data_IF_750882149924
#
_entry.id   IF_750882149924
#
_cell.length_a   1.000
_cell.length_b   1.000
_cell.length_c   1.000
_cell.angle_alpha   90.00
_cell.angle_beta   90.00
_cell.angle_gamma   90.00
#
_symmetry.space_group_name_H-M   'P 1'
#
loop_
_entity.id
_entity.type
_entity.pdbx_description
1 polymer ?
#
# COMPACT_ATOMS: atom_id res chain seq x y z
N UNK A 1 -6.03 1.29 -18.63
CA UNK A 1 -6.05 0.61 -17.18
C UNK A 1 -6.48 -0.96 -17.64
N UNK A 2 -6.05 -1.69 -16.64
CA UNK A 2 -5.74 -3.39 -16.40
C UNK A 2 -6.37 -4.06 -17.31
N UNK A 3 -8.33 -3.48 -17.01
CA UNK A 3 -9.23 -4.06 -17.93
C UNK A 3 -9.64 -3.78 -19.23
N UNK A 4 -8.92 -2.79 -19.63
CA UNK A 4 -8.78 -2.82 -21.11
C UNK A 4 -7.75 -3.67 -21.93
N UNK A 5 -6.12 -3.88 -21.22
CA UNK A 5 -5.60 -4.80 -21.51
C UNK A 5 -6.18 -6.57 -21.79
N UNK A 6 -6.87 -6.58 -20.64
CA UNK A 6 -7.52 -7.69 -20.69
C UNK A 6 -9.08 -8.37 -21.26
N UNK A 7 -9.40 -7.17 -22.03
CA UNK A 7 -10.48 -7.12 -22.84
C UNK A 7 -12.41 -7.21 -21.82
N UNK A 8 -11.96 -6.81 -20.47
CA UNK A 8 -12.84 -6.62 -19.71
C UNK A 8 -13.54 -5.31 -19.09
N UNK A 9 -13.27 -4.45 -19.96
CA UNK A 9 -13.15 -2.96 -20.17
C UNK A 9 -15.62 -3.33 -19.48
N UNK A 10 -15.68 -2.06 -19.22
CA UNK A 10 -17.21 -1.50 -18.87
C UNK A 10 -16.82 -0.25 -18.64
N UNK A 11 -18.00 0.25 -20.14
CA UNK A 11 -18.02 1.75 -19.99
C UNK A 11 -19.92 2.11 -20.15
N UNK A 12 -20.75 2.91 -18.97
CA UNK A 12 -21.33 3.07 -19.07
C UNK A 12 -21.63 4.70 -19.41
N UNK A 13 -22.11 4.92 -20.31
CA UNK A 13 -22.72 6.65 -20.34
C UNK A 13 -21.55 7.45 -20.90
N UNK A 14 -20.67 7.08 -21.40
CA UNK A 14 -18.87 7.02 -21.06
C UNK A 14 -18.31 6.97 -20.71
N UNK A 15 -18.53 6.86 -19.25
CA UNK A 15 -17.83 6.53 -18.25
C UNK A 15 -17.28 5.06 -17.64
N UNK A 16 -16.11 5.44 -18.29
CA UNK A 16 -15.44 3.42 -17.59
C UNK A 16 -15.74 3.26 -16.29
N UNK A 17 -16.69 2.25 -15.99
CA UNK A 17 -16.83 1.68 -14.60
C UNK A 17 -15.48 0.95 -14.12
N UNK A 18 -14.81 0.86 -12.98
CA UNK A 18 -13.76 -0.23 -12.53
C UNK A 18 -14.95 -1.45 -12.04
N UNK A 19 -14.02 -2.43 -13.03
CA UNK A 19 -14.73 -3.60 -12.85
C UNK A 19 -13.28 -4.67 -12.02
N UNK A 20 -14.09 -5.42 -10.81
CA UNK A 20 -13.02 -6.00 -10.35
C UNK A 20 -11.87 -7.13 -10.98
N UNK A 21 -10.54 -7.48 -10.79
CA UNK A 21 -10.40 -8.07 -11.33
C UNK A 21 -10.85 -9.60 -11.14
N UNK A 22 -10.95 -10.90 -11.97
CA UNK A 22 -10.85 -12.20 -11.85
C UNK A 22 -9.98 -12.56 -10.84
N UNK A 23 -8.82 -12.19 -10.63
CA UNK A 23 -8.26 -12.38 -9.24
C UNK A 23 -7.86 -11.38 -8.01
N UNK A 24 -8.75 -10.54 -8.09
CA UNK A 24 -8.43 -9.78 -7.38
C UNK A 24 -8.37 -9.83 -5.98
N UNK A 25 -6.85 -9.32 -5.33
CA UNK A 25 -6.79 -9.44 -3.57
C UNK A 25 -8.18 -9.15 -2.51
N UNK A 26 -8.49 -9.69 -2.01
CA UNK A 26 -9.38 -9.19 -1.03
C UNK A 26 -8.80 -8.08 0.11
N UNK A 27 -9.34 -7.23 0.24
CA UNK A 27 -9.30 -5.92 1.38
C UNK A 27 -7.91 -6.37 2.57
N UNK A 28 -8.35 -7.90 3.05
CA UNK A 28 -7.61 -8.52 3.78
C UNK A 28 -6.69 -8.82 3.34
N UNK A 29 -6.22 -9.50 2.35
CA UNK A 29 -4.92 -9.90 1.47
C UNK A 29 -4.11 -9.00 1.39
N UNK A 30 -4.72 -7.70 0.90
CA UNK A 30 -3.90 -6.25 0.56
C UNK A 30 -3.42 -6.09 1.69
N UNK A 31 -3.75 -5.74 3.25
CA UNK A 31 -3.37 -5.28 4.23
C UNK A 31 -2.33 -6.44 4.90
N UNK A 32 -2.33 -7.77 4.89
CA UNK A 32 -1.91 -8.69 5.52
C UNK A 32 -0.53 -9.28 4.53
N UNK A 33 -0.71 -8.96 3.14
CA UNK A 33 0.57 -9.80 2.03
C UNK A 33 0.77 -8.74 1.60
N UNK A 34 0.34 -7.69 1.05
CA UNK A 34 0.70 -6.86 -0.06
C UNK A 34 1.20 -4.98 0.31
N UNK A 35 0.35 -4.56 1.66
CA UNK A 35 1.13 -3.50 1.85
C UNK A 35 1.33 -3.30 3.55
N UNK A 36 2.36 -2.23 3.58
CA UNK A 36 2.77 -1.96 5.05
C UNK A 36 2.01 -0.10 5.14
N UNK A 37 0.45 -0.63 5.68
CA UNK A 37 -0.23 0.55 6.66
C UNK A 37 -0.95 -0.43 7.74
N UNK A 38 -0.94 0.49 8.43
CA UNK A 38 -1.38 0.26 9.77
C UNK A 38 -1.04 1.49 10.99
N UNK A 39 -1.05 0.56 12.13
CA UNK A 39 -0.20 1.32 13.54
C UNK A 39 1.59 1.12 13.33
N UNK A 40 2.07 1.96 14.33
CA UNK A 40 3.57 2.12 14.07
C UNK A 40 3.51 0.59 14.15
N UNK A 41 3.65 -0.31 15.28
CA UNK A 41 3.87 -1.66 15.55
C UNK A 41 3.53 -2.36 14.53
N UNK A 42 2.19 -2.48 13.51
CA UNK A 42 2.23 -3.41 12.72
C UNK A 42 2.91 -2.85 11.02
N UNK A 43 3.49 -1.95 11.11
CA UNK A 43 4.32 -1.28 9.77
C UNK A 43 5.67 -2.08 10.50
N UNK A 44 6.30 -1.86 11.17
CA UNK A 44 7.57 -2.65 12.23
C UNK A 44 7.49 -4.01 11.66
N UNK A 45 6.37 -4.56 12.41
CA UNK A 45 6.16 -6.21 12.20
C UNK A 45 6.02 -6.57 10.55
N UNK A 46 5.45 -6.42 9.38
CA UNK A 46 5.46 -5.93 8.48
C UNK A 46 6.92 -5.93 7.85
N UNK A 47 7.64 -4.90 7.79
CA UNK A 47 8.83 -4.52 7.36
C UNK A 47 10.14 -5.56 7.93
N UNK A 48 9.86 -6.02 9.27
CA UNK A 48 11.06 -6.82 9.69
C UNK A 48 10.72 -8.63 8.97
N UNK A 49 9.46 -8.85 8.90
CA UNK A 49 8.64 -10.04 8.13
C UNK A 49 9.30 -9.79 6.57
N UNK A 50 9.20 -8.83 5.83
CA UNK A 50 9.54 -8.70 4.55
C UNK A 50 11.42 -8.69 4.91
N UNK A 51 12.08 -8.09 5.19
CA UNK A 51 13.85 -8.10 5.68
C UNK A 51 14.21 -9.83 5.86
N UNK A 52 13.10 -10.51 6.80
CA UNK A 52 14.12 -12.04 7.21
C UNK A 52 13.26 -12.72 6.02
N UNK A 53 12.67 -12.56 5.30
CA UNK A 53 11.77 -13.44 3.94
C UNK A 53 13.08 -12.99 2.73
N UNK A 54 13.25 -11.41 2.63
CA UNK A 54 13.86 -11.68 1.33
C UNK A 54 15.42 -11.18 1.87
N UNK A 55 15.17 -10.50 2.64
CA UNK A 55 17.04 -9.84 3.23
C UNK A 55 17.32 -8.18 2.77
N UNK A 56 15.86 -8.12 2.27
CA UNK A 56 16.54 -6.20 2.15
C UNK A 56 17.05 -5.30 3.02
N UNK A 57 17.99 -4.75 2.27
CA UNK A 57 18.84 -3.57 3.45
C UNK A 57 18.00 -2.19 3.09
N UNK A 58 17.52 -1.85 2.43
CA UNK A 58 16.71 -0.35 2.01
C UNK A 58 15.08 -1.14 1.64
N UNK A 59 14.53 0.21 2.54
CA UNK A 59 12.91 0.05 2.36
C UNK A 59 12.54 1.48 2.14
N UNK A 60 11.92 1.58 0.83
CA UNK A 60 11.28 2.91 -0.20
C UNK A 60 9.62 2.74 0.63
N UNK A 61 9.77 4.12 0.86
CA UNK A 61 8.29 4.72 1.64
C UNK A 61 7.50 5.43 0.71
N UNK A 62 6.35 4.73 0.25
CA UNK A 62 5.27 5.91 -0.48
C UNK A 62 4.37 6.42 0.41
N UNK A 63 4.27 7.28 1.02
CA UNK A 63 2.92 7.84 1.87
C UNK A 63 2.45 8.82 1.51
N UNK A 64 2.45 9.41 -0.17
CA UNK A 64 1.04 10.11 -0.73
C UNK A 64 0.35 9.17 -1.41
N UNK A 65 -0.91 8.69 -1.68
CA UNK A 65 -1.22 8.12 -2.54
C UNK A 65 -2.71 8.53 -2.45
N UNK A 66 -3.45 8.63 -3.91
CA UNK A 66 -4.22 9.22 -4.34
C UNK A 66 -4.52 10.65 -3.96
N UNK A 67 -6.00 10.81 -3.42
CA UNK A 67 -6.02 12.43 -2.85
C UNK A 67 -6.13 12.89 -1.60
N UNK A 68 -5.18 12.09 -0.98
CA UNK A 68 -4.60 12.10 0.86
C UNK A 68 -4.10 14.01 0.39
N UNK A 69 -4.94 14.61 1.74
CA UNK A 69 -4.59 16.07 1.82
C UNK A 69 -3.09 15.53 2.37
N UNK A 70 -2.00 17.04 1.94
CA UNK A 70 -0.81 16.73 2.25
C UNK A 70 -0.71 16.72 3.46
N UNK A 71 -1.47 17.47 4.81
CA UNK A 71 -0.73 17.91 5.88
C UNK A 71 -1.24 16.01 6.82
N UNK A 72 -2.00 15.42 6.18
CA UNK A 72 -1.97 13.77 6.50
C UNK A 72 -0.89 13.34 5.94
N UNK A 73 -0.70 13.12 4.95
CA UNK A 73 0.98 12.53 4.48
C UNK A 73 2.06 13.03 5.23
N UNK A 74 1.99 14.71 5.67
CA UNK A 74 3.24 14.55 6.55
C UNK A 74 3.08 14.36 8.18
N UNK A 75 1.70 13.91 8.88
CA UNK A 75 1.97 13.62 10.10
C UNK A 75 2.17 12.05 10.01
N UNK A 76 2.10 11.47 8.70
CA UNK A 76 2.33 10.10 8.76
C UNK A 76 4.08 9.95 8.13
N UNK A 77 4.47 10.82 7.72
CA UNK A 77 6.11 10.64 7.71
C UNK A 77 6.40 11.02 8.79
N UNK A 78 6.06 11.83 9.92
CA UNK A 78 6.41 12.52 11.06
C UNK A 78 6.28 10.97 12.42
N UNK A 79 5.28 10.50 12.06
CA UNK A 79 5.01 9.47 12.99
C UNK A 79 6.27 8.27 12.71
N UNK A 80 5.66 7.75 11.01
CA UNK A 80 6.74 6.70 10.83
C UNK A 80 8.32 7.05 10.91
N UNK A 81 8.60 8.07 10.83
CA UNK A 81 10.29 8.67 11.45
C UNK A 81 10.26 8.34 12.56
N UNK A 82 9.23 9.05 13.84
CA UNK A 82 9.36 8.95 15.35
C UNK A 82 9.59 7.28 15.67
N UNK A 83 8.31 6.38 15.07
CA UNK A 83 8.08 5.19 15.85
C UNK A 83 8.02 4.05 15.51
N UNK A 84 8.77 4.39 13.67
CA UNK A 84 8.61 3.25 12.93
C UNK A 84 10.28 2.47 12.99
N UNK A 85 11.16 3.80 12.62
CA UNK A 85 12.95 4.03 12.50
C UNK A 85 13.90 3.44 12.88
N UNK A 86 13.04 3.96 14.48
CA UNK A 86 14.50 3.45 15.32
C UNK A 86 14.12 2.11 15.53
N UNK A 87 13.03 1.23 15.06
CA UNK A 87 13.27 -0.05 15.54
C UNK A 87 14.09 -0.91 14.34
N UNK A 88 14.74 -0.34 13.64
CA UNK A 88 15.71 -0.48 12.60
C UNK A 88 17.03 0.01 12.34
N UNK A 89 17.49 0.70 13.65
CA UNK A 89 18.79 1.49 13.84
C UNK A 89 19.71 0.94 14.27
#
# INVERSE_FOLDING_TARGET
TLSLRNNYQRVEQGRAVPVPAPTEPSVDDLLDRYLVIGTPDTCVRQIKRIQEAVGITHFNCSFWFGDLEHARVLRSMETFAREVMPAFA
#
